data_IF_862700526780
#
_entry.id   IF_862700526780
#
_cell.length_a   1.000
_cell.length_b   1.000
_cell.length_c   1.000
_cell.angle_alpha   90.00
_cell.angle_beta   90.00
_cell.angle_gamma   90.00
#
_symmetry.space_group_name_H-M   'P 1'
#
loop_
_entity.id
_entity.type
_entity.pdbx_description
1 polymer ?
#
# COMPACT_ATOMS: atom_id res chain seq x y z
N UNK A 1 -12.43 -5.09 17.03
CA UNK A 1 -12.70 -6.74 16.15
C UNK A 1 -11.54 -6.69 14.68
N UNK A 2 -10.85 -7.46 14.50
CA UNK A 2 -9.79 -7.67 13.17
C UNK A 2 -10.77 -7.44 12.08
N UNK A 3 -10.99 -6.56 11.18
CA UNK A 3 -11.78 -6.52 9.90
C UNK A 3 -11.13 -7.45 8.66
N UNK A 4 -12.00 -8.55 8.35
CA UNK A 4 -11.59 -9.36 6.94
C UNK A 4 -11.78 -8.86 6.44
N UNK A 5 -10.79 -8.86 5.22
CA UNK A 5 -10.28 -8.10 3.82
C UNK A 5 -11.24 -8.78 3.24
N UNK A 6 -11.76 -10.50 3.00
CA UNK A 6 -12.62 -11.17 2.31
C UNK A 6 -13.89 -10.30 2.08
N UNK A 7 -14.54 -9.79 3.21
CA UNK A 7 -15.61 -9.67 3.67
C UNK A 7 -16.31 -8.32 2.70
N UNK A 8 -15.65 -7.91 2.19
CA UNK A 8 -15.76 -6.64 1.47
C UNK A 8 -15.29 -6.55 -0.36
N UNK A 9 -14.95 -7.82 -1.18
CA UNK A 9 -14.55 -8.30 -2.16
C UNK A 9 -15.75 -8.56 -2.83
N UNK A 10 -15.37 -8.01 -4.17
CA UNK A 10 -16.68 -8.10 -4.96
C UNK A 10 -16.33 -8.66 -6.36
N UNK A 11 -14.81 -9.22 -6.48
CA UNK A 11 -14.28 -9.82 -7.37
C UNK A 11 -13.74 -10.71 -6.88
N UNK A 12 -13.80 -11.69 -7.46
CA UNK A 12 -12.79 -13.19 -6.87
C UNK A 12 -12.54 -14.19 -8.00
N UNK A 13 -11.13 -14.71 -7.78
CA UNK A 13 -11.22 -15.60 -8.97
C UNK A 13 -10.45 -16.76 -8.27
N UNK A 14 -10.17 -17.70 -8.89
CA UNK A 14 -9.96 -19.48 -9.16
C UNK A 14 -9.16 -19.73 -10.33
N UNK A 15 -8.47 -20.79 -9.41
CA UNK A 15 -8.16 -22.02 -10.41
C UNK A 15 -9.14 -22.46 -11.40
N UNK A 16 -9.23 -22.08 -12.44
CA UNK A 16 -10.34 -22.83 -13.93
C UNK A 16 -10.17 -24.17 -13.72
N UNK A 17 -9.31 -24.49 -13.29
CA UNK A 17 -8.71 -26.25 -13.75
C UNK A 17 -9.46 -27.21 -12.56
N UNK A 18 -9.30 -26.18 -11.23
CA UNK A 18 -9.53 -27.52 -10.33
C UNK A 18 -10.86 -26.99 -9.26
N UNK A 19 -10.80 -25.24 -9.70
CA UNK A 19 -12.35 -24.76 -8.90
C UNK A 19 -11.28 -23.92 -7.73
N UNK A 20 -10.21 -24.08 -6.95
CA UNK A 20 -9.43 -23.68 -5.89
C UNK A 20 -9.20 -22.12 -5.87
N UNK A 21 -10.17 -21.41 -4.51
CA UNK A 21 -10.10 -20.17 -4.39
C UNK A 21 -8.29 -19.61 -4.67
N UNK A 22 -8.10 -18.70 -5.18
CA UNK A 22 -6.82 -17.87 -5.48
C UNK A 22 -6.55 -16.57 -4.68
N UNK A 23 -7.74 -15.94 -4.61
CA UNK A 23 -8.26 -14.89 -4.24
C UNK A 23 -9.12 -13.86 -4.44
N UNK A 24 -9.38 -12.77 -4.19
CA UNK A 24 -10.10 -11.66 -5.00
C UNK A 24 -9.82 -10.28 -4.44
N UNK A 25 -10.67 -9.36 -4.83
CA UNK A 25 -10.38 -8.05 -4.78
C UNK A 25 -11.53 -6.88 -4.34
N UNK A 26 -11.88 -6.06 -3.64
CA UNK A 26 -12.49 -5.07 -3.65
C UNK A 26 -12.05 -3.97 -4.90
N UNK A 27 -13.18 -4.17 -6.09
CA UNK A 27 -13.31 -3.09 -6.83
C UNK A 27 -14.27 -2.23 -7.00
N UNK A 28 -13.56 -0.76 -6.91
CA UNK A 28 -14.78 0.39 -6.80
C UNK A 28 -14.95 1.13 -8.35
N UNK A 29 -14.08 0.76 -8.84
CA UNK A 29 -14.75 1.15 -10.65
C UNK A 29 -13.51 1.73 -11.13
N UNK A 30 -12.38 1.62 -10.50
CA UNK A 30 -10.95 2.29 -10.81
C UNK A 30 -9.88 1.07 -11.76
N UNK A 31 -10.32 0.27 -11.38
CA UNK A 31 -9.54 -1.35 -11.79
C UNK A 31 -9.96 -1.33 -13.27
N UNK A 32 -8.85 -1.25 -13.95
CA UNK A 32 -9.03 -1.76 -15.21
C UNK A 32 -8.67 -3.44 -15.44
N UNK A 33 -8.80 -4.27 -16.75
CA UNK A 33 -8.85 -5.37 -17.29
C UNK A 33 -7.22 -5.89 -17.07
N UNK A 34 -6.66 -4.74 -17.53
CA UNK A 34 -5.44 -4.90 -17.88
C UNK A 34 -4.34 -4.21 -16.40
N UNK A 35 -5.03 -3.22 -15.85
CA UNK A 35 -4.43 -3.75 -14.30
C UNK A 35 -4.44 -4.75 -13.56
N UNK A 36 -5.77 -5.51 -13.38
CA UNK A 36 -5.82 -6.42 -12.86
C UNK A 36 -5.43 -7.47 -13.66
N UNK A 37 -4.91 -7.99 -14.73
CA UNK A 37 -3.92 -9.02 -15.19
C UNK A 37 -2.62 -8.52 -14.79
N UNK A 38 -1.91 -7.33 -14.77
CA UNK A 38 -1.04 -7.17 -14.19
C UNK A 38 -0.69 -7.54 -12.64
N UNK A 39 -1.54 -7.32 -11.73
CA UNK A 39 -1.80 -7.53 -10.43
C UNK A 39 -1.92 -9.04 -10.08
N UNK A 40 -2.03 -9.75 -10.89
CA UNK A 40 -2.41 -11.20 -10.79
C UNK A 40 -0.82 -12.01 -11.58
N UNK A 41 -0.20 -11.52 -12.43
CA UNK A 41 0.68 -12.42 -13.26
C UNK A 41 2.01 -11.50 -12.78
N UNK A 42 2.18 -10.36 -12.18
CA UNK A 42 3.46 -9.73 -11.91
C UNK A 42 3.53 -9.69 -10.16
N UNK A 43 2.66 -9.75 -9.52
CA UNK A 43 2.65 -9.42 -7.68
C UNK A 43 1.95 -11.50 -7.58
N UNK A 44 0.93 -12.18 -7.70
CA UNK A 44 0.07 -12.63 -6.85
C UNK A 44 0.54 -14.35 -7.38
N UNK A 45 0.56 -14.84 -8.79
CA UNK A 45 0.33 -15.87 -9.27
C UNK A 45 2.31 -16.27 -9.86
N UNK A 46 2.68 -17.40 -9.50
CA UNK A 46 3.46 -18.10 -10.10
C UNK A 46 3.00 -18.94 -11.16
N UNK A 47 3.43 -18.63 -12.47
CA UNK A 47 3.36 -19.06 -13.46
C UNK A 47 3.90 -19.43 -14.40
N UNK A 48 4.37 -20.61 -15.30
CA UNK A 48 5.18 -21.20 -15.98
C UNK A 48 4.77 -20.99 -17.58
N UNK A 49 3.55 -20.54 -17.59
CA UNK A 49 2.74 -20.51 -19.31
C UNK A 49 2.02 -19.70 -18.86
N UNK A 50 2.05 -18.48 -20.20
CA UNK A 50 0.58 -17.77 -20.25
C UNK A 50 -1.18 -18.07 -20.05
N UNK A 51 -1.66 -16.80 -18.89
CA UNK A 51 -2.61 -17.29 -18.70
C UNK A 51 -3.62 -16.56 -19.30
N UNK A 52 -5.04 -17.35 -19.34
CA UNK A 52 -5.98 -16.65 -19.81
C UNK A 52 -7.11 -16.70 -18.42
N UNK A 53 -7.59 -15.47 -18.67
CA UNK A 53 -8.87 -15.36 -17.80
C UNK A 53 -9.87 -14.96 -18.16
N UNK A 54 -11.11 -16.08 -17.51
CA UNK A 54 -12.72 -16.11 -17.80
C UNK A 54 -13.11 -15.66 -16.96
N UNK A 55 -14.60 -14.55 -17.45
CA UNK A 55 -16.07 -14.25 -16.26
C UNK A 55 -16.62 -15.66 -16.20
N UNK A 56 -16.39 -16.22 -15.06
CA UNK A 56 -17.40 -17.41 -14.91
C UNK A 56 -18.49 -17.56 -15.33
N UNK A 57 -19.60 -16.38 -14.91
CA UNK A 57 -21.06 -16.36 -15.20
C UNK A 57 -21.03 -16.66 -17.07
N UNK A 58 -20.31 -16.40 -18.06
CA UNK A 58 -20.11 -16.09 -19.19
C UNK A 58 -19.42 -16.63 -20.14
N UNK A 59 -18.27 -17.44 -19.16
CA UNK A 59 -17.05 -17.97 -20.11
C UNK A 59 -16.59 -16.93 -20.78
N UNK A 60 -16.75 -15.51 -20.84
CA UNK A 60 -16.12 -14.55 -21.58
C UNK A 60 -14.82 -14.54 -21.35
N UNK A 61 -13.67 -14.32 -22.36
CA UNK A 61 -12.35 -14.05 -22.25
C UNK A 61 -12.33 -12.55 -21.90
N UNK A 62 -11.87 -12.32 -20.85
CA UNK A 62 -11.14 -10.67 -20.40
C UNK A 62 -10.24 -11.12 -21.50
N UNK A 63 -10.13 -8.99 -22.11
CA UNK A 63 -9.15 -8.87 -22.91
C UNK A 63 -8.16 -7.93 -22.05
N UNK A 64 -6.67 -7.79 -21.92
CA UNK A 64 -6.25 -6.85 -21.28
C UNK A 64 -6.37 -5.50 -21.82
N UNK A 65 -7.26 -4.73 -21.16
CA UNK A 65 -7.45 -3.22 -22.31
C UNK A 65 -7.75 -2.66 -20.61
N UNK A 66 -7.89 -0.94 -21.30
CA UNK A 66 -8.27 -0.14 -20.14
C UNK A 66 -9.90 0.09 -19.76
N UNK A 67 -10.41 -0.99 -20.21
CA UNK A 67 -12.58 -0.96 -19.88
C UNK A 67 -12.19 -1.51 -17.72
N UNK A 68 -13.12 -1.05 -17.16
CA UNK A 68 -13.39 -1.21 -16.18
C UNK A 68 -13.69 -3.34 -16.00
N UNK A 69 -12.99 -3.40 -14.46
CA UNK A 69 -13.14 -5.07 -14.68
C UNK A 69 -14.20 -4.99 -13.39
N UNK A 70 -15.15 -5.93 -14.36
CA UNK A 70 -16.55 -6.24 -13.37
C UNK A 70 -16.48 -6.75 -12.29
N UNK A 71 -17.28 -6.84 -11.49
CA UNK A 71 -18.22 -7.64 -10.38
C UNK A 71 -18.23 -8.77 -11.08
N UNK A 72 -17.57 -9.96 -9.96
CA UNK A 72 -18.25 -10.92 -9.90
C UNK A 72 -16.81 -12.28 -9.63
N UNK A 73 -17.00 -13.56 -10.68
CA UNK A 73 -16.32 -14.48 -10.21
C UNK A 73 -15.51 -14.69 -11.69
N UNK A 74 -14.19 -15.06 -11.66
CA UNK A 74 -13.24 -14.83 -12.61
C UNK A 74 -11.82 -16.48 -13.03
N UNK A 75 -12.15 -17.19 -13.63
CA UNK A 75 -11.62 -18.69 -13.60
C UNK A 75 -10.37 -18.18 -14.66
N UNK A 76 -9.37 -18.33 -13.82
CA UNK A 76 -8.14 -18.24 -14.25
C UNK A 76 -7.20 -19.83 -15.08
N UNK A 77 -6.81 -19.99 -16.18
CA UNK A 77 -6.60 -21.57 -16.49
C UNK A 77 -4.97 -20.74 -17.17
N UNK A 78 -4.25 -21.75 -17.21
CA UNK A 78 -2.91 -21.21 -17.29
C UNK A 78 -2.94 -23.03 -18.83
N UNK A 79 -2.24 -23.01 -19.74
CA UNK A 79 -2.59 -23.84 -21.04
C UNK A 79 -1.69 -24.93 -20.81
N UNK A 80 -0.81 -24.88 -20.35
CA UNK A 80 0.30 -26.17 -20.41
C UNK A 80 1.37 -26.11 -18.77
N UNK A 81 0.15 -25.40 -17.89
CA UNK A 81 0.95 -25.06 -16.99
C UNK A 81 0.24 -25.53 -15.32
N UNK A 82 0.78 -25.23 -14.05
CA UNK A 82 0.35 -24.97 -13.12
C UNK A 82 0.46 -23.64 -12.87
N UNK A 83 -0.82 -23.04 -11.91
CA UNK A 83 -0.70 -22.21 -11.13
C UNK A 83 -1.06 -22.14 -9.81
N UNK A 84 -0.27 -21.00 -9.27
CA UNK A 84 0.40 -21.45 -7.82
C UNK A 84 0.27 -19.79 -7.15
N UNK A 85 -0.04 -19.68 -6.25
CA UNK A 85 0.15 -17.99 -5.31
C UNK A 85 1.83 -18.28 -5.08
N UNK A 86 2.09 -16.89 -5.39
CA UNK A 86 3.69 -16.70 -4.38
C UNK A 86 3.59 -16.73 -3.13
N UNK A 87 4.62 -17.18 -2.81
CA UNK A 87 5.35 -17.71 -1.43
C UNK A 87 5.26 -15.92 -0.56
N UNK A 88 5.78 -14.82 -0.97
CA UNK A 88 6.15 -13.86 -1.30
C UNK A 88 4.86 -13.15 -0.02
N UNK A 89 5.12 -12.70 1.67
CA UNK A 89 4.39 -12.01 2.13
C UNK A 89 4.25 -10.78 2.03
N UNK A 90 3.09 -10.07 2.33
CA UNK A 90 2.98 -8.79 2.61
C UNK A 90 3.94 -8.00 3.84
N UNK A 91 4.81 -7.15 3.19
CA UNK A 91 5.41 -6.62 4.75
C UNK A 91 4.75 -5.93 5.49
N UNK A 92 4.66 -6.49 7.08
CA UNK A 92 3.82 -5.55 7.66
C UNK A 92 4.14 -4.15 8.40
N UNK A 93 3.62 -3.02 8.78
CA UNK A 93 4.09 -2.29 9.47
C UNK A 93 3.26 -1.20 10.19
N UNK A 94 4.08 -0.68 11.30
CA UNK A 94 3.21 -0.07 11.93
C UNK A 94 2.50 1.28 11.40
N UNK A 95 1.41 2.21 11.72
CA UNK A 95 0.70 2.83 11.74
C UNK A 95 2.53 4.42 11.54
N UNK A 96 2.91 4.81 10.99
CA UNK A 96 4.34 5.57 10.69
C UNK A 96 3.47 6.93 11.06
N UNK A 97 3.83 7.25 11.94
CA UNK A 97 3.15 8.62 13.24
C UNK A 97 4.75 8.93 12.87
N UNK A 98 5.01 9.77 13.06
CA UNK A 98 6.30 10.88 13.36
C UNK A 98 6.07 11.32 14.65
N UNK A 99 7.05 10.32 15.24
CA UNK A 99 7.35 10.57 16.81
C UNK A 99 8.13 11.69 17.23
N UNK A 100 7.29 12.25 17.82
CA UNK A 100 7.37 14.42 18.18
C UNK A 100 9.19 13.95 18.79
N UNK A 101 10.17 14.81 17.76
CA UNK A 101 11.52 14.96 18.47
C UNK A 101 12.59 14.44 17.36
N UNK A 102 12.00 13.46 16.17
CA UNK A 102 13.06 12.78 15.71
C UNK A 102 13.52 13.37 14.35
N UNK A 103 12.45 13.83 13.51
CA UNK A 103 12.42 13.77 12.34
C UNK A 103 12.08 15.40 11.53
N UNK A 104 12.37 16.52 11.79
CA UNK A 104 11.85 18.20 11.77
C UNK A 104 12.22 18.26 10.41
N UNK A 105 13.82 17.76 9.76
CA UNK A 105 13.75 17.89 8.47
C UNK A 105 13.39 17.02 7.62
N UNK A 106 13.15 15.85 7.44
CA UNK A 106 11.90 15.10 6.45
C UNK A 106 10.58 15.37 6.27
N UNK A 107 10.33 15.43 7.65
CA UNK A 107 8.62 16.28 7.57
C UNK A 107 8.49 17.56 7.05
N UNK A 108 9.08 18.37 6.94
CA UNK A 108 8.94 19.53 6.36
C UNK A 108 9.57 20.13 4.93
N UNK A 109 10.78 19.19 4.89
CA UNK A 109 10.85 18.88 3.71
C UNK A 109 9.75 18.23 3.12
N UNK A 110 9.16 17.39 3.52
CA UNK A 110 7.72 16.36 2.63
C UNK A 110 6.73 17.55 2.59
N UNK A 111 6.29 18.02 3.55
CA UNK A 111 5.35 19.47 3.51
C UNK A 111 5.44 20.53 2.73
N UNK A 112 6.77 20.75 2.95
CA UNK A 112 7.49 22.45 1.85
C UNK A 112 7.32 21.30 0.32
N UNK A 113 7.32 20.37 -0.28
CA UNK A 113 7.21 19.70 -1.68
C UNK A 113 5.53 20.00 -1.58
N UNK A 114 4.72 19.08 -0.76
CA UNK A 114 4.06 18.70 -1.33
C UNK A 114 2.25 19.62 -0.88
N UNK A 115 2.71 20.42 0.26
CA UNK A 115 1.49 21.74 0.70
C UNK A 115 0.35 20.82 0.45
N UNK A 116 -0.51 20.02 0.37
CA UNK A 116 -1.92 19.61 0.44
C UNK A 116 -1.49 18.07 0.60
N UNK A 117 -2.43 17.37 0.94
CA UNK A 117 -3.08 15.56 0.68
C UNK A 117 -2.92 15.76 -0.42
N UNK A 118 -2.20 14.82 -1.14
CA UNK A 118 -1.56 14.39 -2.16
C UNK A 118 -2.42 13.01 -2.73
N UNK A 119 -3.09 12.45 -1.91
CA UNK A 119 -4.29 11.49 -2.59
C UNK A 119 -5.61 12.11 -2.87
N UNK A 120 -5.83 12.76 -1.66
CA UNK A 120 -6.85 13.51 -1.53
C UNK A 120 -7.75 14.81 -2.75
N UNK A 121 -6.62 15.72 -3.38
CA UNK A 121 -6.34 16.95 -3.63
C UNK A 121 -6.55 17.94 -2.45
N UNK A 122 -6.64 17.87 -1.30
CA UNK A 122 -7.20 18.61 0.25
C UNK A 122 -6.19 19.62 0.22
N UNK A 123 -6.46 20.67 -0.46
CA UNK A 123 -5.33 21.82 0.56
C UNK A 123 -6.15 22.48 1.41
N UNK A 124 -5.50 22.84 2.53
CA UNK A 124 -6.03 23.25 3.79
C UNK A 124 -5.99 25.20 3.32
N UNK A 125 -7.13 25.69 3.24
CA UNK A 125 -7.39 26.78 3.28
C UNK A 125 -6.89 27.75 4.25
N UNK A 126 -6.17 28.68 3.93
CA UNK A 126 -5.24 29.70 4.84
C UNK A 126 -4.19 29.53 5.14
N UNK A 127 -3.57 28.67 4.94
CA UNK A 127 -1.72 27.70 5.72
C UNK A 127 -1.03 29.18 5.43
N UNK A 128 -0.78 30.09 6.46
CA UNK A 128 0.63 30.44 6.82
C UNK A 128 1.43 29.29 7.05
N UNK A 129 2.74 28.98 6.56
CA UNK A 129 3.99 27.98 6.57
C UNK A 129 3.97 27.19 7.70
N UNK A 130 3.04 27.79 8.71
CA UNK A 130 3.00 27.15 10.18
C UNK A 130 2.01 25.88 10.27
N UNK A 131 1.14 25.78 9.54
CA UNK A 131 -0.36 25.19 10.20
C UNK A 131 -1.05 24.04 9.30
N UNK A 132 -0.03 23.08 9.91
CA UNK A 132 -0.33 21.95 9.39
C UNK A 132 -1.33 20.71 9.82
N UNK A 133 -2.47 21.37 10.88
CA UNK A 133 -3.11 20.70 11.09
C UNK A 133 -3.57 19.46 10.26
N UNK A 134 -4.05 18.28 10.78
CA UNK A 134 -4.79 17.10 10.38
C UNK A 134 -3.99 16.71 8.81
N UNK A 135 -2.75 16.94 8.76
CA UNK A 135 -1.71 16.55 7.68
C UNK A 135 -0.19 15.58 8.34
N UNK A 136 -0.01 14.88 8.40
CA UNK A 136 1.00 13.87 8.13
C UNK A 136 1.84 13.34 7.19
N UNK A 137 3.29 13.73 7.75
CA UNK A 137 3.90 13.42 6.66
C UNK A 137 4.54 11.99 6.66
N UNK A 138 4.40 10.65 5.99
CA UNK A 138 3.81 9.80 5.86
C UNK A 138 5.36 9.04 5.15
N UNK A 139 6.11 7.95 5.97
CA UNK A 139 6.95 7.51 4.64
C UNK A 139 6.53 6.18 3.95
N UNK A 140 6.51 6.41 2.56
CA UNK A 140 6.15 5.26 1.60
C UNK A 140 6.22 3.63 1.85
N UNK A 141 7.68 3.43 2.18
CA UNK A 141 8.70 2.35 2.78
C UNK A 141 8.60 2.47 4.28
N UNK A 142 8.42 1.79 4.52
CA UNK A 142 8.38 1.84 6.18
C UNK A 142 9.72 1.31 6.79
N UNK A 143 10.29 2.68 7.96
CA UNK A 143 11.67 2.92 8.57
C UNK A 143 12.10 1.73 9.40
N UNK A 144 10.72 0.68 9.97
CA UNK A 144 11.41 -0.36 10.53
C UNK A 144 11.89 -1.42 10.06
N UNK A 145 11.59 -1.47 8.16
CA UNK A 145 12.38 -2.26 7.94
C UNK A 145 13.54 -1.93 6.97
N UNK A 146 14.35 -1.72 7.62
CA UNK A 146 15.91 -1.43 7.41
C UNK A 146 16.56 -2.52 6.29
N UNK A 147 16.73 -3.70 6.87
CA UNK A 147 17.12 -4.90 6.18
C UNK A 147 16.58 -5.21 5.06
N UNK A 148 15.33 -5.31 5.02
CA UNK A 148 14.68 -5.01 3.48
C UNK A 148 14.84 -4.26 2.63
N UNK A 149 14.81 -3.03 2.81
CA UNK A 149 15.34 -1.68 2.12
C UNK A 149 16.84 -1.84 1.72
N UNK A 150 17.52 -2.57 2.21
CA UNK A 150 19.21 -3.07 2.00
C UNK A 150 18.98 -4.13 1.01
N UNK A 151 18.51 -5.40 1.14
CA UNK A 151 18.15 -6.33 0.50
C UNK A 151 18.04 -5.79 -0.84
N UNK A 152 16.42 -5.16 -1.17
CA UNK A 152 15.95 -4.72 -2.16
C UNK A 152 16.50 -3.91 -2.78
N UNK A 153 17.95 -3.26 -2.33
CA UNK A 153 18.96 -2.17 -2.92
C UNK A 153 18.18 -1.04 -3.33
N UNK A 154 17.27 -0.89 -2.34
CA UNK A 154 16.47 0.85 -2.27
C UNK A 154 17.15 2.08 -2.58
N UNK A 155 18.74 1.87 -2.07
CA UNK A 155 19.23 3.34 -1.52
C UNK A 155 19.79 3.96 -3.22
N UNK A 156 19.68 3.11 -4.64
CA UNK A 156 19.41 2.71 -6.34
C UNK A 156 18.64 4.12 -6.40
N UNK A 157 17.64 3.66 -5.92
CA UNK A 157 16.76 4.56 -6.49
C UNK A 157 16.49 6.18 -5.87
N UNK A 158 17.15 6.52 -4.63
CA UNK A 158 17.48 7.62 -4.37
C UNK A 158 18.43 8.70 -4.71
N UNK A 159 17.94 9.90 -4.97
CA UNK A 159 19.13 10.88 -5.82
C UNK A 159 19.18 11.51 -4.67
N UNK A 160 18.58 12.23 -3.83
CA UNK A 160 18.87 13.19 -2.44
C UNK A 160 18.92 12.46 -1.00
N UNK A 161 19.93 11.57 -0.86
CA UNK A 161 19.81 10.70 0.67
C UNK A 161 19.90 11.26 2.00
N UNK A 162 20.13 12.48 1.61
CA UNK A 162 20.99 13.45 2.50
C UNK A 162 21.49 12.46 3.50
N UNK A 163 21.53 12.54 5.00
CA UNK A 163 22.34 11.51 5.69
C UNK A 163 21.44 10.33 6.06
N UNK A 164 19.92 9.87 6.10
CA UNK A 164 19.96 8.33 5.43
C UNK A 164 18.79 8.53 4.41
N UNK A 165 19.24 7.42 3.84
CA UNK A 165 18.21 7.27 2.41
C UNK A 165 16.96 7.06 2.68
N UNK A 166 16.82 6.47 3.62
CA UNK A 166 15.12 6.03 3.93
C UNK A 166 14.63 7.44 5.04
N UNK A 167 15.13 7.93 5.08
CA UNK A 167 14.78 9.78 5.52
C UNK A 167 14.66 10.64 4.17
N UNK A 168 15.03 10.32 3.12
CA UNK A 168 14.75 11.12 2.21
C UNK A 168 13.46 11.40 1.73
N UNK A 169 12.69 12.65 1.16
CA UNK A 169 11.58 12.87 0.59
C UNK A 169 10.82 12.80 -0.26
N UNK A 170 12.37 11.88 -0.76
CA UNK A 170 11.83 10.47 -2.02
C UNK A 170 11.22 9.52 -1.59
N UNK A 171 11.23 8.92 -0.09
CA UNK A 171 10.49 8.07 0.37
C UNK A 171 9.21 8.60 1.32
N UNK A 172 8.88 10.17 0.92
CA UNK A 172 7.38 10.83 2.28
C UNK A 172 6.30 11.09 0.97
N UNK A 173 5.41 11.01 2.04
CA UNK A 173 4.09 11.75 1.29
C UNK A 173 3.49 12.42 1.90
N UNK A 174 2.77 13.70 1.56
CA UNK A 174 2.21 14.69 2.60
C UNK A 174 0.26 14.00 2.62
N UNK A 175 -0.07 13.52 3.44
CA UNK A 175 -1.60 13.00 3.56
C UNK A 175 -2.41 13.81 4.82
N UNK A 176 -3.56 13.37 4.37
CA UNK A 176 -4.84 13.70 5.26
C UNK A 176 -4.51 12.44 6.77
N UNK A 177 -4.29 12.65 8.05
CA UNK A 177 -4.10 12.01 8.85
C UNK A 177 -5.36 11.35 8.76
N UNK A 178 -6.38 11.18 8.19
CA UNK A 178 -8.05 10.39 7.77
C UNK A 178 -7.39 9.07 7.03
N UNK A 179 -6.85 9.64 5.96
CA UNK A 179 -6.30 8.83 4.91
C UNK A 179 -5.31 7.79 5.25
N UNK A 180 -4.36 8.27 6.29
CA UNK A 180 -3.01 7.57 6.41
C UNK A 180 -3.06 6.64 6.89
N UNK A 181 -3.74 6.76 7.77
CA UNK A 181 -4.22 4.98 8.47
C UNK A 181 -4.70 3.98 7.50
N UNK A 182 -4.87 4.57 6.46
CA UNK A 182 -5.80 3.42 5.18
C UNK A 182 -4.50 3.13 3.71
N UNK A 183 -3.56 4.34 4.41
CA UNK A 183 -1.91 4.21 3.20
C UNK A 183 -1.27 2.50 4.27
N UNK A 184 -1.25 3.19 5.42
CA UNK A 184 -0.32 2.31 6.21
C UNK A 184 -0.92 1.17 6.14
N UNK A 185 -2.14 0.34 6.58
CA UNK A 185 -2.59 -0.35 6.08
C UNK A 185 -2.80 -1.18 4.34
N UNK A 186 -2.15 -0.53 3.58
CA UNK A 186 -2.09 -0.93 2.18
C UNK A 186 -3.39 -0.68 1.39
N UNK A 187 -4.33 -0.25 2.10
CA UNK A 187 -5.63 -0.20 1.49
C UNK A 187 -6.37 0.93 0.41
N UNK A 188 -5.00 1.47 0.00
CA UNK A 188 -4.88 2.76 -1.05
C UNK A 188 -3.66 2.59 -0.99
N UNK A 189 -3.29 2.70 -2.44
CA UNK A 189 -2.05 3.05 -3.07
C UNK A 189 -2.05 3.44 -4.72
N UNK A 190 -0.87 4.44 -4.68
CA UNK A 190 -0.74 4.42 -5.90
C UNK A 190 -0.19 3.94 -6.61
N UNK A 191 -0.31 3.43 -7.90
CA UNK A 191 0.55 2.45 -9.26
C UNK A 191 1.39 3.32 -10.32
N UNK A 192 2.47 3.93 -10.07
CA UNK A 192 3.43 4.44 -10.92
C UNK A 192 3.08 3.84 -13.01
N UNK A 193 2.98 2.85 -12.93
CA UNK A 193 2.76 1.60 -14.21
C UNK A 193 1.40 1.86 -14.44
N UNK A 194 0.50 2.46 -13.77
CA UNK A 194 -0.91 2.61 -14.64
C UNK A 194 -1.43 4.47 -13.89
N UNK A 195 -0.59 5.32 -14.85
CA UNK A 195 -0.46 7.08 -14.96
C UNK A 195 -0.64 7.37 -13.88
N UNK A 196 0.25 6.97 -12.52
CA UNK A 196 0.10 7.24 -11.02
C UNK A 196 -1.89 7.15 -10.81
N UNK A 197 -2.47 6.24 -11.02
CA UNK A 197 -3.87 6.22 -10.45
C UNK A 197 -3.98 5.49 -8.84
N UNK A 198 -4.72 5.73 -8.41
CA UNK A 198 -4.62 5.36 -7.17
C UNK A 198 -5.88 4.66 -7.22
N UNK A 199 -5.82 2.96 -6.53
CA UNK A 199 -6.50 2.53 -6.50
C UNK A 199 -7.29 2.12 -4.50
N UNK A 200 -8.17 2.24 -4.55
CA UNK A 200 -8.97 2.08 -3.16
C UNK A 200 -9.53 0.53 -3.05
N UNK A 201 -9.05 -0.38 -2.57
CA UNK A 201 -8.98 -2.18 -1.88
C UNK A 201 -9.99 -2.10 -0.73
N UNK A 202 -10.67 -0.69 -0.62
CA UNK A 202 -11.72 -1.06 0.72
C UNK A 202 -13.06 -0.84 0.12
N UNK A 203 -13.86 -0.51 1.50
CA UNK A 203 -15.08 0.21 1.51
C UNK A 203 -14.85 1.77 2.18
N UNK A 204 -14.47 3.04 1.89
CA UNK A 204 -14.27 3.70 2.37
C UNK A 204 -15.59 4.64 2.10
N UNK A 205 -14.97 5.51 2.40
CA UNK A 205 -15.94 7.38 1.79
C UNK A 205 -15.00 8.47 1.47
N UNK A 206 -14.12 8.12 1.32
CA UNK A 206 -13.30 9.48 0.74
C UNK A 206 -12.88 9.14 -0.90
N UNK A 207 -13.64 8.56 -1.19
CA UNK A 207 -13.88 8.61 -2.72
C UNK A 207 -12.40 8.69 -3.73
N UNK A 208 -11.60 7.71 -3.10
CA UNK A 208 -10.21 8.36 -3.54
C UNK A 208 -9.81 7.39 -4.51
N UNK A 209 -10.97 5.77 -4.84
CA UNK A 209 -11.01 5.27 -6.30
C UNK A 209 -10.73 5.90 -7.33
N UNK A 210 -9.46 5.71 -8.05
CA UNK A 210 -9.57 6.12 -9.82
C UNK A 210 -8.99 7.69 -9.82
N UNK A 211 -8.60 8.53 -8.79
CA UNK A 211 -7.93 9.48 -8.33
C UNK A 211 -6.57 9.46 -8.73
N UNK A 212 -6.05 10.40 -9.35
CA UNK A 212 -4.41 10.19 -10.08
C UNK A 212 -3.52 11.28 -9.07
N UNK A 213 -2.66 10.19 -8.54
CA UNK A 213 -1.73 10.79 -7.34
C UNK A 213 -1.26 12.73 -7.70
N UNK A 214 -0.92 13.27 -6.78
CA UNK A 214 -0.92 14.75 -7.24
C UNK A 214 0.20 14.81 -7.97
N UNK A 215 0.03 15.49 -8.85
CA UNK A 215 1.16 16.07 -9.24
C UNK A 215 2.88 16.69 -8.89
N UNK A 216 2.34 17.39 -7.89
CA UNK A 216 3.22 18.33 -7.11
C UNK A 216 4.60 17.07 -6.48
N UNK A 217 3.88 16.37 -6.30
CA UNK A 217 4.83 14.83 -5.74
C UNK A 217 5.84 13.77 -6.55
N UNK A 218 5.79 14.43 -7.98
CA UNK A 218 6.17 13.39 -8.76
C UNK A 218 6.19 14.32 -9.94
N UNK A 219 6.31 15.76 -10.12
CA UNK A 219 7.07 15.96 -10.76
C UNK A 219 8.39 16.11 -11.12
N UNK A 220 8.60 15.11 -12.85
CA UNK A 220 10.32 14.85 -12.70
C UNK A 220 11.02 16.02 -12.95
N UNK A 221 10.35 17.28 -13.09
CA UNK A 221 11.66 18.47 -12.84
C UNK A 221 12.12 18.44 -11.53
N UNK A 222 11.40 18.34 -10.60
CA UNK A 222 11.41 18.43 -8.96
C UNK A 222 12.39 17.26 -8.71
N UNK A 223 13.97 17.79 -8.14
CA UNK A 223 14.52 16.49 -8.19
C UNK A 223 13.97 15.48 -6.66
N UNK A 224 13.18 16.24 -5.46
CA UNK A 224 12.48 15.98 -4.45
C UNK A 224 11.44 15.24 -5.23
N UNK A 225 10.83 14.38 -5.90
CA UNK A 225 9.66 13.83 -6.50
C UNK A 225 9.90 12.52 -5.89
N UNK A 226 8.74 11.64 -5.53
CA UNK A 226 8.83 10.31 -5.03
C UNK A 226 9.32 9.78 -5.86
N UNK A 227 10.23 8.94 -5.38
CA UNK A 227 10.55 7.60 -5.94
C UNK A 227 9.69 6.56 -6.68
N UNK A 228 9.61 6.40 -7.98
CA UNK A 228 8.61 5.63 -8.24
C UNK A 228 8.66 4.19 -7.96
N UNK A 229 9.97 3.91 -7.25
CA UNK A 229 10.04 2.24 -6.85
C UNK A 229 9.76 2.10 -5.94
N UNK A 230 9.59 2.90 -4.65
CA UNK A 230 8.89 2.96 -3.99
C UNK A 230 7.41 2.92 -3.91
N UNK A 231 6.39 3.72 -4.76
CA UNK A 231 5.28 3.75 -5.08
C UNK A 231 5.04 1.73 -5.69
N UNK A 232 6.03 1.58 -6.52
CA UNK A 232 5.88 0.23 -7.04
C UNK A 232 5.91 -0.83 -5.79
N UNK A 233 6.95 -0.47 -4.95
CA UNK A 233 7.15 -1.53 -4.16
C UNK A 233 5.28 -1.59 -2.82
N UNK A 234 4.66 0.02 -2.52
CA UNK A 234 3.95 -0.32 -1.80
C UNK A 234 2.56 -0.76 -2.70
N UNK A 235 2.42 -0.54 -3.81
CA UNK A 235 1.56 -1.09 -4.74
C UNK A 235 1.65 -2.42 -4.81
N UNK A 236 2.60 -3.13 -4.86
CA UNK A 236 2.81 -4.75 -5.03
C UNK A 236 2.06 -5.09 -3.38
N UNK A 237 3.02 -4.27 -2.26
CA UNK A 237 1.90 -4.91 -1.31
C UNK A 237 1.14 -4.89 -0.51
N UNK A 238 0.15 -3.98 -1.06
CA UNK A 238 -1.86 -3.37 -1.46
C UNK A 238 -1.79 -4.54 -2.45
N UNK A 239 -1.73 -5.13 -3.16
CA UNK A 239 -1.73 -6.55 -4.17
C UNK A 239 -1.89 -7.53 -3.37
N UNK A 240 -0.35 -7.65 -2.56
CA UNK A 240 -0.42 -8.88 -2.01
C UNK A 240 -1.25 -9.02 -0.64
N UNK A 241 -1.66 -7.61 0.01
CA UNK A 241 -2.04 -7.71 1.28
C UNK A 241 -3.83 -7.59 0.77
N UNK A 242 -4.43 -7.10 0.03
CA UNK A 242 -5.58 -7.20 -0.09
C UNK A 242 -6.21 -8.56 -1.25
N UNK A 243 -5.39 -8.72 -1.83
CA UNK A 243 -6.02 -9.96 -3.21
C UNK A 243 -5.08 -11.45 -3.08
N UNK A 244 -4.34 -11.73 -2.03
CA UNK A 244 -4.20 -13.28 -2.12
C UNK A 244 -4.61 -13.85 -0.99
N UNK A 245 -5.25 -14.68 -1.39
CA UNK A 245 -6.17 -15.90 -0.69
C UNK A 245 -6.94 -15.19 0.32
N UNK A 246 -6.90 -15.38 1.58
CA UNK A 246 -7.86 -14.48 2.25
C UNK A 246 -7.99 -13.40 2.67
N UNK A 247 -6.64 -12.61 2.17
CA UNK A 247 -6.56 -11.12 2.41
C UNK A 247 -5.41 -11.25 3.78
N UNK A 248 -4.56 -10.29 3.78
CA UNK A 248 -3.62 -10.21 5.36
C UNK A 248 -5.17 -9.35 5.96
N UNK A 249 -4.91 -9.36 7.70
CA UNK A 249 -5.42 -9.17 8.36
C UNK A 249 -5.32 -7.75 8.37
N UNK A 250 -6.36 -7.01 8.89
CA UNK A 250 -6.19 -4.93 9.40
C UNK A 250 -6.31 -4.97 10.49
N UNK A 251 -5.31 -4.25 11.19
CA UNK A 251 -4.99 -4.29 12.46
C UNK A 251 -5.84 -2.57 13.08
N UNK A 252 -6.45 -2.93 13.90
CA UNK A 252 -7.22 -1.72 14.88
C UNK A 252 -5.83 -1.06 15.51
N UNK A 253 -5.66 -0.11 15.59
CA UNK A 253 -4.96 0.83 16.69
C UNK A 253 -5.81 1.59 17.75
N UNK A 254 -6.92 1.43 17.90
CA UNK A 254 -7.94 2.12 19.07
C UNK A 254 -7.77 1.04 19.56
N UNK A 255 -7.33 1.15 20.96
CA UNK A 255 -7.07 0.03 21.90
C UNK A 255 -8.14 1.28 23.10
N UNK A 256 -9.31 0.18 23.56
CA UNK A 256 -10.24 0.96 24.58
C UNK A 256 -9.28 1.25 25.99
N UNK A 257 -9.63 2.98 26.26
CA UNK A 257 -9.49 3.38 27.55
C UNK A 257 -9.30 1.75 28.71
N UNK A 258 -7.62 1.78 29.15
CA UNK A 258 -7.55 0.96 30.33
C UNK A 258 -7.72 -0.36 30.12
N UNK A 259 -7.19 -0.97 28.78
CA UNK A 259 -7.45 -1.76 28.27
C UNK A 259 -5.72 -2.58 27.91
N UNK A 260 -5.07 -3.60 28.55
CA UNK A 260 -3.88 -4.45 28.55
C UNK A 260 -3.84 -4.56 27.12
N UNK A 261 -3.26 -3.46 26.15
CA UNK A 261 -2.64 -3.66 24.70
C UNK A 261 -1.67 -5.12 24.35
N UNK A 262 -0.89 -5.48 25.51
CA UNK A 262 -0.18 -6.33 25.09
C UNK A 262 -1.50 -7.85 24.94
N UNK A 263 -1.96 -7.79 26.16
CA UNK A 263 -3.14 -8.50 25.94
C UNK A 263 -4.01 -8.74 24.51
N UNK A 264 -4.48 -7.82 24.17
CA UNK A 264 -4.68 -7.88 23.32
C UNK A 264 -4.59 -7.81 21.90
N UNK A 265 -3.03 -7.97 21.70
CA UNK A 265 -2.01 -7.97 20.66
C UNK A 265 -2.23 -9.45 20.38
N UNK A 266 -1.86 -10.26 22.00
CA UNK A 266 -1.77 -11.54 21.91
C UNK A 266 -3.42 -12.44 21.55
N UNK A 267 -4.43 -11.91 21.50
CA UNK A 267 -5.60 -12.39 21.44
C UNK A 267 -6.04 -12.28 19.93
N UNK A 268 -5.17 -11.42 19.33
CA UNK A 268 -5.70 -10.76 17.88
C UNK A 268 -4.92 -11.78 16.70
N UNK A 269 -5.28 -11.63 15.56
CA UNK A 269 -4.65 -12.36 14.33
C UNK A 269 -3.20 -11.82 14.10
N UNK A 270 -1.85 -13.31 14.11
CA UNK A 270 -0.89 -13.10 14.14
C UNK A 270 0.13 -12.59 15.40
N UNK A 271 -0.03 -12.66 16.50
CA UNK A 271 0.10 -11.81 17.71
C UNK A 271 1.55 -11.72 17.50
N UNK A 272 2.60 -12.63 17.13
CA UNK A 272 3.89 -12.53 17.45
C UNK A 272 4.48 -11.42 16.27
N UNK A 273 3.68 -11.44 15.07
CA UNK A 273 4.94 -10.44 13.78
C UNK A 273 4.19 -9.12 14.42
N UNK A 274 2.74 -9.24 14.94
CA UNK A 274 2.49 -7.47 15.30
C UNK A 274 3.05 -7.18 16.30
N UNK A 275 3.36 -8.11 17.28
CA UNK A 275 4.61 -7.71 18.77
C UNK A 275 6.06 -7.20 18.00
N UNK A 276 6.29 -7.60 17.36
CA UNK A 276 7.39 -7.40 16.51
C UNK A 276 7.45 -6.33 16.25
N UNK A 277 6.56 -5.82 15.26
CA UNK A 277 6.56 -4.74 14.51
C UNK A 277 6.01 -3.17 15.51
N UNK A 278 5.71 -3.62 16.68
CA UNK A 278 5.18 -2.82 17.81
C UNK A 278 6.64 -2.72 18.43
N UNK A 279 7.53 -3.68 18.68
CA UNK A 279 8.37 -3.21 19.84
C UNK A 279 9.80 -2.59 18.47
N UNK A 280 9.92 -3.25 17.30
CA UNK A 280 10.63 -2.07 16.37
C UNK A 280 10.39 -1.07 16.17
N UNK A 281 8.94 -0.62 16.09
CA UNK A 281 8.61 1.08 16.29
C UNK A 281 8.73 2.02 17.48
N UNK A 282 8.86 0.79 18.37
CA UNK A 282 8.71 1.26 20.12
C UNK A 282 9.94 1.16 20.24
N UNK A 283 11.12 0.48 20.12
CA UNK A 283 12.58 0.35 20.90
C UNK A 283 13.39 1.32 19.83
N UNK A 284 13.12 1.77 18.59
CA UNK A 284 14.47 2.19 18.29
C UNK A 284 14.88 3.38 18.95
N UNK A 285 16.69 3.01 19.02
CA UNK A 285 17.23 3.75 19.84
C UNK A 285 17.13 5.74 19.56
N UNK A 286 17.16 6.45 20.84
CA UNK A 286 17.29 7.66 20.72
C UNK A 286 19.16 8.02 20.09
N UNK A 287 18.92 7.82 18.77
CA UNK A 287 20.40 8.52 18.12
C UNK A 287 20.54 10.17 18.90
N UNK A 288 21.61 10.24 20.06
CA UNK A 288 21.59 11.32 20.24
C UNK A 288 22.83 11.80 19.04
N UNK A 289 22.38 12.75 17.92
CA UNK A 289 23.09 13.37 17.46
C UNK A 289 23.83 14.71 18.60
N UNK A 290 25.19 14.75 18.53
CA UNK A 290 25.41 15.02 19.05
C UNK A 290 26.75 15.55 17.90
N UNK A 291 26.97 16.93 17.58
CA UNK A 291 27.33 18.18 16.62
C UNK A 291 26.95 18.92 15.24
#
# INVERSE_FOLDING_TARGET
MSMDRSDWRNVNFYDGATGAHLGGVRQNGSITQANFFHMLTNVLLVVDAPISIRFRGTNVLMQSNTDPLAAGDYNIFCAQGTISLSDERCVRRVQSRSRSGHENAFRDSVRARDRMCVLTGVVTPGLTPSDWVGFEAAHIFPLERQQLWSDCNFNRSITRPGINPMNSVQNGILISATVHSLFDNFLVSANPDDGYKITDFSRNIWNLDGRVLDFVCRDPNNPDHIADELLRWHFRQSVLANMKGAGEPTFEADFPPGTDMMKQIMEGPIPAERLEVEFASRLKPQEDWAF
#
